data_IF_630784553391
#
_entry.id   IF_630784553391
#
_cell.length_a   1.000
_cell.length_b   1.000
_cell.length_c   1.000
_cell.angle_alpha   90.00
_cell.angle_beta   90.00
_cell.angle_gamma   90.00
#
_symmetry.space_group_name_H-M   'P 1'
#
loop_
_entity.id
_entity.type
_entity.pdbx_description
1 polymer ?
#
# COMPACT_ATOMS: atom_id res chain seq x y z
N UNK A 1 -16.71 -7.25 1.55
CA UNK A 1 -15.54 -6.09 0.69
C UNK A 1 -15.46 -6.62 -0.43
N UNK A 2 -14.71 -4.71 -0.74
CA UNK A 2 -14.29 -5.55 -2.67
C UNK A 2 -12.66 -5.40 -2.79
N UNK A 3 -12.54 -6.34 -3.23
CA UNK A 3 -11.14 -6.48 -3.91
C UNK A 3 -10.76 -6.24 -5.16
N UNK A 4 -10.20 -5.24 -5.36
CA UNK A 4 -9.66 -4.06 -6.72
C UNK A 4 -8.42 -4.93 -6.83
N UNK A 5 -8.36 -5.10 -8.23
CA UNK A 5 -6.90 -5.39 -8.50
C UNK A 5 -6.84 -4.71 -10.13
N UNK A 6 -5.72 -4.95 -10.98
CA UNK A 6 -6.25 -4.42 -12.32
C UNK A 6 -5.78 -6.20 -13.25
N UNK A 7 -5.45 -7.07 -12.38
CA UNK A 7 -5.90 -8.68 -12.39
C UNK A 7 -6.98 -9.27 -11.96
N UNK A 8 -7.95 -9.23 -12.93
CA UNK A 8 -9.32 -10.14 -12.31
C UNK A 8 -8.84 -11.59 -11.70
N UNK A 9 -7.82 -12.32 -12.35
CA UNK A 9 -7.63 -13.92 -11.91
C UNK A 9 -7.04 -13.51 -10.54
N UNK A 10 -6.19 -12.50 -9.92
CA UNK A 10 -5.69 -12.55 -8.69
C UNK A 10 -6.98 -12.12 -8.00
N UNK A 11 -7.38 -11.20 -8.35
CA UNK A 11 -8.53 -9.97 -7.11
C UNK A 11 -9.72 -11.45 -6.99
N UNK A 12 -10.23 -12.45 -7.96
CA UNK A 12 -10.63 -13.75 -7.94
C UNK A 12 -9.51 -15.06 -6.74
N UNK A 13 -8.49 -15.11 -6.44
CA UNK A 13 -8.09 -15.89 -5.92
C UNK A 13 -8.21 -15.22 -4.20
N UNK A 14 -8.28 -14.08 -3.76
CA UNK A 14 -8.32 -13.82 -3.21
C UNK A 14 -9.59 -13.51 -2.20
N UNK A 15 -10.70 -13.21 -3.31
CA UNK A 15 -12.25 -13.45 -3.30
C UNK A 15 -12.95 -14.95 -2.62
N UNK A 16 -11.97 -15.88 -3.99
CA UNK A 16 -12.07 -17.20 -2.87
C UNK A 16 -11.59 -17.54 -1.36
N UNK A 17 -10.50 -17.40 -1.21
CA UNK A 17 -9.83 -17.47 0.54
C UNK A 17 -10.83 -16.68 1.65
N UNK A 18 -11.24 -15.33 1.01
CA UNK A 18 -12.35 -14.89 2.09
C UNK A 18 -13.74 -15.38 1.76
N UNK A 19 -14.17 -15.82 1.02
CA UNK A 19 -15.20 -16.96 0.95
C UNK A 19 -15.69 -17.85 1.63
N UNK A 20 -14.07 -18.75 1.60
CA UNK A 20 -14.03 -20.11 2.02
C UNK A 20 -13.38 -19.95 3.50
N UNK A 21 -13.11 -18.83 4.16
CA UNK A 21 -13.23 -18.30 5.36
C UNK A 21 -14.72 -17.59 6.01
N UNK A 22 -15.65 -17.76 5.19
CA UNK A 22 -16.75 -17.14 5.96
C UNK A 22 -16.92 -15.89 5.57
N UNK A 23 -16.30 -15.43 5.05
CA UNK A 23 -16.45 -14.00 4.78
C UNK A 23 -17.37 -13.31 3.33
N UNK A 24 -17.75 -12.34 3.35
CA UNK A 24 -18.24 -11.84 1.68
C UNK A 24 -17.03 -10.70 1.23
N UNK A 25 -17.00 -11.00 0.33
CA UNK A 25 -16.13 -10.30 -1.44
C UNK A 25 -16.66 -10.39 -2.18
N UNK A 26 -16.76 -9.66 -3.32
CA UNK A 26 -16.38 -9.84 -4.63
C UNK A 26 -15.33 -9.13 -5.13
N UNK A 27 -14.88 -9.08 -6.65
CA UNK A 27 -14.00 -8.74 -7.42
C UNK A 27 -14.41 -7.29 -7.93
N UNK A 28 -13.48 -6.41 -8.40
CA UNK A 28 -13.77 -5.55 -9.12
C UNK A 28 -12.23 -5.26 -9.93
N UNK A 29 -12.13 -5.43 -11.39
CA UNK A 29 -10.98 -4.74 -12.37
C UNK A 29 -10.91 -3.42 -12.10
N UNK A 30 -10.01 -3.59 -11.49
CA UNK A 30 -9.50 -1.52 -11.62
C UNK A 30 -8.52 -1.38 -12.21
N UNK A 31 -8.25 -0.16 -13.00
CA UNK A 31 -7.16 0.37 -12.70
C UNK A 31 -6.70 1.66 -11.99
N UNK A 32 -6.45 1.52 -11.05
CA UNK A 32 -6.25 2.49 -9.90
C UNK A 32 -5.66 4.19 -10.33
N UNK A 33 -5.10 4.50 -11.88
CA UNK A 33 -4.39 5.34 -12.12
C UNK A 33 -5.57 5.82 -12.99
N UNK A 34 -6.84 4.89 -13.05
CA UNK A 34 -8.15 5.86 -13.85
C UNK A 34 -9.27 6.23 -12.91
N UNK A 35 -9.48 7.67 -13.30
CA UNK A 35 -10.18 8.34 -12.33
C UNK A 35 -11.65 7.62 -12.38
N UNK A 36 -12.14 7.41 -13.58
CA UNK A 36 -13.58 6.83 -13.97
C UNK A 36 -13.66 5.74 -13.22
N UNK A 37 -12.82 4.63 -13.37
CA UNK A 37 -13.13 3.30 -12.51
C UNK A 37 -12.86 3.31 -11.38
N UNK A 38 -11.90 4.29 -10.91
CA UNK A 38 -12.28 4.25 -9.53
C UNK A 38 -13.11 4.71 -8.73
N UNK A 39 -13.97 5.72 -9.18
CA UNK A 39 -15.31 6.25 -9.44
C UNK A 39 -16.21 5.39 -9.10
N UNK A 40 -16.56 4.43 -10.37
CA UNK A 40 -17.00 2.85 -10.24
C UNK A 40 -17.41 2.16 -9.14
N UNK A 41 -15.74 2.07 -9.15
CA UNK A 41 -15.34 0.89 -8.25
C UNK A 41 -16.11 1.00 -6.42
N UNK A 42 -15.86 2.49 -6.16
CA UNK A 42 -16.07 2.96 -5.05
C UNK A 42 -17.49 3.14 -5.16
N UNK A 43 -18.37 3.51 -5.81
CA UNK A 43 -20.01 3.51 -6.04
C UNK A 43 -20.81 2.13 -6.33
N UNK A 44 -20.23 0.97 -6.85
CA UNK A 44 -20.47 -0.45 -6.62
C UNK A 44 -19.87 -0.30 -5.21
N UNK A 45 -19.54 -0.21 -4.51
CA UNK A 45 -19.25 -1.07 -3.43
C UNK A 45 -19.80 -0.40 -2.27
N UNK A 46 -20.26 1.15 -2.55
CA UNK A 46 -21.44 1.73 -1.56
C UNK A 46 -22.90 0.89 -2.88
N UNK A 47 -22.71 0.62 -3.20
CA UNK A 47 -24.22 -0.01 -3.89
C UNK A 47 -24.39 -1.37 -3.23
N UNK A 48 -23.32 -2.38 -2.81
CA UNK A 48 -23.34 -3.31 -3.09
C UNK A 48 -23.29 -3.95 -1.34
N UNK A 49 -22.57 -2.94 -0.78
CA UNK A 49 -22.87 -3.28 0.80
C UNK A 49 -23.47 -2.19 1.88
N UNK A 50 -23.98 -0.84 1.35
CA UNK A 50 -25.06 -0.22 1.59
C UNK A 50 -24.07 1.31 2.47
N UNK A 51 -22.71 1.12 2.13
CA UNK A 51 -21.72 2.14 2.16
C UNK A 51 -20.42 1.50 2.43
N UNK A 52 -19.82 2.61 3.05
CA UNK A 52 -17.84 2.40 2.82
C UNK A 52 -17.15 2.79 4.10
N UNK A 53 -17.17 2.15 4.57
CA UNK A 53 -16.18 2.44 6.01
C UNK A 53 -14.67 2.25 6.31
N UNK A 54 -14.19 1.78 5.53
CA UNK A 54 -12.56 1.56 5.43
C UNK A 54 -11.94 0.97 3.66
N UNK A 55 -10.95 1.57 3.96
CA UNK A 55 -10.41 1.69 2.62
C UNK A 55 -8.69 1.54 2.66
N UNK A 56 -8.04 0.21 2.26
CA UNK A 56 -6.70 0.11 1.83
C UNK A 56 -6.15 0.59 0.64
N UNK A 57 -5.46 1.11 0.41
CA UNK A 57 -4.40 1.97 -0.91
C UNK A 57 -3.18 1.14 -0.97
N UNK A 58 -3.51 -0.20 -1.68
CA UNK A 58 -2.01 -1.07 -1.47
C UNK A 58 -1.95 -1.20 -3.44
N UNK A 59 -2.82 -0.82 -3.93
CA UNK A 59 -2.03 -1.15 -5.37
C UNK A 59 -0.35 -0.56 -5.75
N UNK A 60 0.22 -1.46 -6.05
CA UNK A 60 1.60 -0.58 -6.92
C UNK A 60 2.28 -0.79 -8.14
N UNK A 61 2.58 -0.13 -9.10
CA UNK A 61 3.48 -0.52 -10.41
C UNK A 61 4.84 -1.28 -10.23
N UNK A 62 4.72 -2.67 -9.24
CA UNK A 62 5.98 -3.18 -9.00
C UNK A 62 7.00 -3.54 -10.78
N UNK A 63 6.02 -3.79 -11.59
CA UNK A 63 6.41 -4.48 -13.53
C UNK A 63 6.96 -3.23 -13.35
N UNK A 64 7.05 -2.11 -13.34
CA UNK A 64 7.88 -1.13 -14.18
C UNK A 64 9.34 -1.03 -12.52
N UNK A 65 9.86 -1.91 -11.93
CA UNK A 65 10.61 -1.32 -11.11
C UNK A 65 12.38 -1.71 -11.85
N UNK A 66 12.37 -2.37 -12.50
CA UNK A 66 13.12 -2.86 -13.34
C UNK A 66 13.60 -1.71 -14.34
N UNK A 67 12.94 -1.03 -14.72
CA UNK A 67 12.61 0.10 -15.54
C UNK A 67 13.09 1.42 -14.72
N UNK A 68 12.79 1.64 -13.41
CA UNK A 68 12.73 2.52 -12.35
C UNK A 68 14.38 2.66 -11.87
N UNK A 69 15.19 3.49 -12.70
CA UNK A 69 16.42 3.40 -12.51
C UNK A 69 16.65 4.90 -11.98
N UNK A 70 17.84 5.46 -12.27
CA UNK A 70 18.65 6.80 -11.94
C UNK A 70 17.66 7.58 -12.78
N UNK A 71 18.16 9.09 -11.97
CA UNK A 71 16.62 9.99 -13.00
C UNK A 71 17.29 10.49 -14.19
N UNK A 72 18.69 9.80 -14.91
CA UNK A 72 19.56 10.34 -15.99
C UNK A 72 19.11 8.79 -16.93
N UNK A 73 18.79 8.18 -16.45
CA UNK A 73 18.80 6.88 -17.18
C UNK A 73 17.00 6.43 -17.49
N UNK A 74 16.35 7.03 -16.53
CA UNK A 74 15.06 6.55 -16.26
C UNK A 74 14.27 7.39 -17.53
N UNK A 75 13.15 6.23 -18.04
CA UNK A 75 12.54 6.95 -19.36
C UNK A 75 10.80 7.71 -18.43
N UNK A 76 10.65 8.70 -19.33
CA UNK A 76 9.36 9.81 -18.31
C UNK A 76 8.39 9.02 -18.46
N UNK A 77 8.15 7.88 -19.21
CA UNK A 77 7.40 7.02 -19.47
C UNK A 77 6.92 6.12 -18.21
N UNK A 78 7.97 5.43 -17.55
CA UNK A 78 8.23 4.82 -16.35
C UNK A 78 8.08 5.68 -15.43
N UNK A 79 8.61 6.95 -14.82
CA UNK A 79 8.57 7.91 -14.30
C UNK A 79 6.96 7.78 -14.03
N UNK A 80 6.02 8.12 -15.11
CA UNK A 80 4.16 8.63 -15.16
C UNK A 80 3.55 7.75 -14.40
N UNK A 81 4.09 6.41 -14.98
CA UNK A 81 3.08 4.76 -14.35
C UNK A 81 3.60 5.26 -13.35
N UNK A 82 4.50 5.16 -12.51
CA UNK A 82 4.73 4.85 -11.12
C UNK A 82 3.95 5.92 -10.43
N UNK A 83 4.31 6.90 -10.67
CA UNK A 83 3.32 8.37 -10.12
C UNK A 83 2.00 8.01 -10.32
N UNK A 84 1.52 7.91 -11.83
CA UNK A 84 -0.22 7.55 -11.80
C UNK A 84 -0.25 6.45 -10.96
N UNK A 85 0.03 5.26 -10.46
CA UNK A 85 -0.56 4.17 -9.44
C UNK A 85 0.00 4.15 -8.71
N UNK A 86 0.83 5.12 -8.37
CA UNK A 86 1.40 4.86 -6.39
C UNK A 86 1.27 5.97 -5.74
N UNK A 87 0.78 7.22 -6.44
CA UNK A 87 0.65 8.38 -5.83
C UNK A 87 -0.78 8.90 -6.43
N UNK A 88 -1.12 9.10 -7.44
CA UNK A 88 -2.62 9.54 -8.00
C UNK A 88 -3.52 8.29 -7.27
N UNK A 89 -3.58 7.34 -8.22
CA UNK A 89 -4.19 6.20 -7.76
C UNK A 89 -4.76 6.10 -5.95
N UNK A 90 -4.04 6.20 -4.77
CA UNK A 90 -4.29 6.09 -3.26
C UNK A 90 -4.59 7.81 -3.31
N UNK A 91 -4.36 8.72 -4.24
CA UNK A 91 -5.53 9.95 -4.15
C UNK A 91 -6.84 9.79 -4.83
N UNK A 92 -7.15 9.30 -5.71
CA UNK A 92 -8.17 9.03 -6.18
C UNK A 92 -8.97 7.85 -5.17
N UNK A 93 -8.32 7.08 -4.70
CA UNK A 93 -8.88 6.48 -4.34
C UNK A 93 -9.77 7.20 -2.85
N UNK A 94 -8.92 7.75 -2.18
CA UNK A 94 -9.24 9.00 -0.58
C UNK A 94 -10.60 9.74 -1.31
N UNK A 95 -10.56 10.37 -2.44
CA UNK A 95 -11.19 11.55 -3.37
C UNK A 95 -12.71 10.87 -3.37
N UNK A 96 -12.09 9.71 -3.69
CA UNK A 96 -13.80 9.05 -4.15
C UNK A 96 -14.24 8.31 -3.23
N UNK A 97 -13.56 7.98 -1.74
CA UNK A 97 -14.06 7.14 -0.37
C UNK A 97 -14.05 8.20 0.31
N UNK A 98 -13.99 9.08 0.47
CA UNK A 98 -14.27 9.75 1.60
C UNK A 98 -15.36 10.73 1.74
N UNK A 99 -16.46 11.49 0.62
CA UNK A 99 -17.74 11.57 0.76
C UNK A 99 -18.49 10.58 1.46
N UNK A 100 -18.93 9.09 0.85
CA UNK A 100 -18.84 8.14 0.87
C UNK A 100 -18.84 7.39 2.71
N UNK A 101 -17.72 7.48 2.99
CA UNK A 101 -17.50 7.86 4.67
C UNK A 101 -17.53 8.33 5.95
N UNK A 102 -18.20 9.70 5.09
CA UNK A 102 -18.61 10.78 5.84
C UNK A 102 -20.00 11.02 5.64
N UNK A 103 -20.59 10.46 4.78
CA UNK A 103 -22.28 9.99 4.77
C UNK A 103 -22.46 8.58 5.72
N UNK A 104 -21.43 8.13 6.14
CA UNK A 104 -21.34 6.88 7.09
C UNK A 104 -20.91 7.51 8.50
N UNK A 105 -20.78 8.57 8.56
CA UNK A 105 -20.40 8.73 9.77
C UNK A 105 -18.96 9.16 10.40
N UNK A 106 -18.40 8.67 9.38
CA UNK A 106 -16.77 8.48 9.49
C UNK A 106 -15.58 7.13 8.42
N UNK A 107 -14.93 7.38 8.90
CA UNK A 107 -13.92 6.13 8.15
C UNK A 107 -12.51 6.15 8.75
N UNK A 108 -12.23 4.67 8.14
CA UNK A 108 -10.28 4.69 8.41
C UNK A 108 -9.84 4.47 6.53
N UNK A 109 -8.38 4.94 6.64
CA UNK A 109 -7.35 5.32 5.58
C UNK A 109 -6.25 4.63 6.13
N UNK A 110 -5.95 3.31 5.05
CA UNK A 110 -4.56 3.09 5.16
C UNK A 110 -3.93 2.86 3.88
N UNK A 111 -3.03 3.42 3.83
CA UNK A 111 -1.97 3.54 2.35
C UNK A 111 -0.75 2.63 2.49
N UNK A 112 -0.09 1.57 1.78
CA UNK A 112 0.62 1.24 1.70
C UNK A 112 2.49 2.04 1.01
N UNK A 113 2.90 2.51 1.89
CA UNK A 113 3.87 3.53 1.66
C UNK A 113 5.15 2.45 1.32
N UNK A 114 6.64 2.90 1.79
CA UNK A 114 7.46 1.59 1.91
C UNK A 114 8.69 2.17 2.19
N UNK A 115 9.53 1.61 2.90
CA UNK A 115 11.19 2.44 3.38
C UNK A 115 11.77 3.00 2.92
N UNK A 116 11.53 2.79 1.59
CA UNK A 116 12.34 3.42 0.56
C UNK A 116 11.50 5.20 0.71
N UNK A 117 10.36 5.23 1.24
CA UNK A 117 10.05 6.76 1.73
C UNK A 117 11.33 7.44 2.49
N UNK A 118 12.30 6.71 3.12
CA UNK A 118 13.24 7.43 3.87
C UNK A 118 14.15 7.30 4.22
N UNK A 119 14.92 6.54 2.97
CA UNK A 119 16.16 6.78 2.46
C UNK A 119 16.25 7.13 0.62
N UNK A 120 17.29 7.30 0.43
CA UNK A 120 18.26 7.57 -1.20
C UNK A 120 18.87 6.02 -1.10
N UNK A 121 18.41 5.52 -2.63
CA UNK A 121 19.03 4.43 -3.73
C UNK A 121 19.62 5.18 -4.99
N UNK A 122 20.39 4.44 -5.74
CA UNK A 122 21.31 4.47 -6.79
C UNK A 122 20.25 3.94 -7.55
N UNK A 123 19.09 3.38 -7.33
CA UNK A 123 17.64 2.77 -8.63
C UNK A 123 16.51 3.24 -7.73
N UNK A 124 15.23 3.26 -8.15
CA UNK A 124 13.87 3.35 -7.98
C UNK A 124 13.51 4.65 -7.49
N UNK A 125 13.95 5.53 -8.14
CA UNK A 125 13.82 7.31 -8.16
C UNK A 125 12.56 7.31 -8.27
N UNK A 126 11.35 6.69 -9.28
CA UNK A 126 10.17 7.29 -9.14
C UNK A 126 9.42 6.44 -7.82
N UNK A 127 9.65 5.63 -7.93
CA UNK A 127 9.49 4.87 -6.83
C UNK A 127 9.00 5.24 -5.30
N UNK A 128 10.73 5.44 -4.42
CA UNK A 128 10.72 6.14 -3.37
C UNK A 128 10.00 7.77 -4.17
N UNK A 129 10.25 8.23 -4.74
CA UNK A 129 9.43 9.46 -4.58
C UNK A 129 8.13 9.52 -4.54
N UNK A 130 7.37 8.24 -5.40
CA UNK A 130 5.76 8.29 -4.80
C UNK A 130 5.84 8.05 -3.86
N UNK A 131 5.93 6.89 -2.62
CA UNK A 131 6.22 6.52 -1.52
C UNK A 131 5.94 7.63 -0.82
N UNK A 132 7.32 8.31 -0.87
CA UNK A 132 7.31 9.78 -0.08
C UNK A 132 6.12 10.40 -0.17
N UNK A 133 5.82 10.92 -1.39
CA UNK A 133 4.72 11.60 -1.50
C UNK A 133 3.63 11.00 -0.77
N UNK A 134 2.98 9.44 -1.03
CA UNK A 134 2.44 8.83 -0.24
C UNK A 134 2.45 9.61 1.36
N UNK A 135 3.39 9.12 1.89
CA UNK A 135 3.96 9.38 3.45
C UNK A 135 3.06 11.00 3.73
N UNK A 136 3.39 12.31 2.44
CA UNK A 136 2.92 13.40 3.01
C UNK A 136 1.51 13.52 2.63
N UNK A 137 1.05 13.00 1.56
CA UNK A 137 -0.74 12.77 0.86
C UNK A 137 -1.40 12.08 2.67
N UNK A 138 -0.70 11.36 3.21
CA UNK A 138 -1.81 10.63 4.63
C UNK A 138 -1.59 11.82 5.13
N UNK A 139 -0.79 12.84 6.30
CA UNK A 139 -1.05 13.95 6.50
C UNK A 139 -2.31 14.63 6.13
N UNK A 140 -2.08 15.12 5.11
CA UNK A 140 -2.87 16.40 4.38
C UNK A 140 -4.13 15.47 4.55
N UNK A 141 -4.43 13.76 4.17
CA UNK A 141 -6.06 13.91 3.93
C UNK A 141 -6.88 13.51 5.50
N UNK A 142 -5.74 13.12 6.56
CA UNK A 142 -5.68 13.14 7.95
C UNK A 142 -6.22 14.49 8.62
N UNK A 143 -5.44 15.51 8.30
CA UNK A 143 -5.69 17.19 8.84
C UNK A 143 -6.96 17.75 8.13
N UNK A 144 -7.02 16.96 7.13
CA UNK A 144 -8.21 18.19 6.05
C UNK A 144 -9.73 17.46 6.75
N UNK A 145 -9.75 15.86 7.34
CA UNK A 145 -11.05 14.94 7.24
C UNK A 145 -11.09 15.15 8.46
N UNK A 146 -10.31 15.30 9.33
CA UNK A 146 -10.49 14.73 10.91
C UNK A 146 -11.88 15.36 11.50
N UNK A 147 -12.39 16.44 10.75
CA UNK A 147 -13.73 16.91 11.67
C UNK A 147 -15.03 16.12 11.12
N UNK A 148 -14.46 14.99 10.16
CA UNK A 148 -15.73 13.82 9.70
C UNK A 148 -15.45 12.93 10.06
N UNK A 149 -14.42 12.66 11.01
CA UNK A 149 -14.36 11.59 11.65
C UNK A 149 -13.68 10.62 10.88
N UNK A 150 -13.07 10.83 10.47
CA UNK A 150 -11.79 9.79 9.00
C UNK A 150 -10.23 9.82 9.34
N UNK A 151 -9.76 8.96 9.88
CA UNK A 151 -8.34 8.46 10.21
C UNK A 151 -7.90 8.35 9.05
N UNK A 152 -6.71 8.82 8.51
CA UNK A 152 -6.13 8.37 7.47
C UNK A 152 -4.32 7.90 8.31
N UNK A 153 -4.04 6.55 7.87
CA UNK A 153 -2.68 6.77 8.00
C UNK A 153 -1.80 5.44 7.01
N UNK A 154 -0.74 5.78 7.37
CA UNK A 154 0.15 4.81 6.18
C UNK A 154 0.88 3.52 6.95
N UNK A 155 1.11 2.35 6.49
CA UNK A 155 2.25 1.69 6.66
C UNK A 155 3.41 1.76 5.62
N UNK A 156 4.43 1.36 6.34
CA UNK A 156 5.86 1.48 5.37
C UNK A 156 6.37 0.09 5.81
N UNK A 157 6.39 -0.52 4.59
CA UNK A 157 7.04 -1.67 4.75
C UNK A 157 8.32 -2.03 4.86
N UNK A 158 9.54 -2.74 4.65
CA UNK A 158 10.75 -3.23 5.13
C UNK A 158 10.35 -3.81 3.68
N UNK A 159 11.54 -4.85 3.15
CA UNK A 159 11.67 -6.34 2.30
C UNK A 159 10.51 -6.92 3.17
N UNK A 160 9.56 -7.25 1.75
CA UNK A 160 8.28 -8.33 2.42
C UNK A 160 8.45 -9.49 1.19
N UNK A 161 8.73 -10.41 1.63
CA UNK A 161 8.65 -12.03 1.05
C UNK A 161 7.66 -12.88 0.99
N UNK A 162 7.23 -13.81 0.50
CA UNK A 162 6.25 -14.86 0.96
C UNK A 162 7.06 -16.01 0.79
N UNK A 163 6.50 -16.98 1.98
CA UNK A 163 7.09 -18.36 2.55
C UNK A 163 7.53 -19.13 1.54
N UNK A 164 6.86 -19.07 0.00
CA UNK A 164 7.73 -19.88 -0.75
C UNK A 164 8.82 -19.33 -1.22
N UNK A 165 9.31 -17.79 -1.59
CA UNK A 165 10.47 -17.50 -2.09
C UNK A 165 11.11 -17.22 -0.78
N UNK A 166 10.67 -17.42 0.27
CA UNK A 166 11.62 -17.62 1.55
C UNK A 166 12.79 -19.45 1.57
N UNK A 167 11.72 -20.39 1.41
CA UNK A 167 12.40 -21.66 1.09
C UNK A 167 13.04 -21.85 -0.02
N UNK A 168 13.30 -20.91 -1.14
CA UNK A 168 13.48 -21.09 -2.20
C UNK A 168 15.60 -20.06 -2.29
N UNK A 169 15.84 -20.01 -0.64
CA UNK A 169 16.64 -19.03 -0.52
C UNK A 169 18.29 -19.61 -0.63
N UNK A 170 18.52 -21.25 -1.24
CA UNK A 170 19.56 -21.57 -1.67
C UNK A 170 19.78 -21.32 -2.99
N UNK A 171 19.85 -20.63 -4.16
CA UNK A 171 19.74 -20.26 -5.23
C UNK A 171 20.30 -18.97 -5.23
N UNK A 172 20.46 -18.31 -6.70
CA UNK A 172 20.97 -17.06 -7.14
C UNK A 172 20.14 -16.18 -6.59
N UNK A 173 18.60 -16.40 -6.26
CA UNK A 173 17.87 -15.38 -5.61
C UNK A 173 18.53 -15.12 -3.95
N UNK A 174 18.91 -16.32 -3.43
CA UNK A 174 19.09 -16.21 -1.91
C UNK A 174 20.14 -15.07 -1.54
N UNK A 175 21.34 -15.22 -2.58
CA UNK A 175 22.16 -13.67 -1.85
C UNK A 175 21.78 -12.60 -2.07
N UNK A 176 20.69 -12.20 -2.98
CA UNK A 176 20.17 -11.07 -2.59
C UNK A 176 19.38 -10.64 -1.30
N UNK A 177 18.60 -11.76 -1.28
CA UNK A 177 17.69 -11.99 -0.02
C UNK A 177 18.75 -12.28 1.27
N UNK A 178 19.29 -12.75 1.35
CA UNK A 178 20.27 -12.50 2.26
C UNK A 178 20.88 -11.14 2.88
N UNK A 179 21.01 -10.54 1.56
CA UNK A 179 22.09 -8.92 1.92
C UNK A 179 20.86 -8.25 1.99
N UNK A 180 19.93 -8.08 1.59
CA UNK A 180 18.41 -7.40 2.32
C UNK A 180 17.77 -8.05 4.17
N UNK A 181 18.18 -9.40 4.32
CA UNK A 181 18.00 -9.57 5.31
C UNK A 181 18.99 -8.39 6.96
N UNK A 182 20.18 -8.98 6.13
CA UNK A 182 21.19 -8.37 6.87
C UNK A 182 21.21 -7.26 7.20
N UNK A 183 20.00 -6.26 6.40
CA UNK A 183 19.88 -4.82 6.41
C UNK A 183 19.03 -4.63 7.67
N UNK A 184 18.23 -5.52 7.48
CA UNK A 184 16.70 -5.75 8.91
C UNK A 184 17.85 -5.73 10.18
N UNK A 185 17.37 -4.97 11.00
CA UNK A 185 17.51 -5.25 12.75
C UNK A 185 17.24 -6.46 13.25
N UNK A 186 16.45 -6.94 12.56
CA UNK A 186 15.76 -8.75 12.61
C UNK A 186 16.13 -9.70 12.18
N UNK A 187 17.09 -9.31 11.27
CA UNK A 187 17.59 -10.61 10.55
C UNK A 187 17.17 -11.21 8.89
N UNK A 188 16.44 -10.99 9.28
CA UNK A 188 15.05 -11.48 8.17
C UNK A 188 14.17 -10.43 7.03
N UNK A 189 14.17 -10.62 6.12
CA UNK A 189 12.67 -10.16 5.56
C UNK A 189 11.13 -10.21 6.50
N UNK A 190 10.58 -9.23 6.03
CA UNK A 190 9.28 -9.14 6.44
C UNK A 190 8.39 -10.39 5.96
N UNK A 191 7.25 -10.84 6.24
CA UNK A 191 6.07 -11.40 5.70
C UNK A 191 4.97 -10.65 5.09
N UNK A 192 4.26 -11.01 4.22
CA UNK A 192 2.82 -10.39 4.10
C UNK A 192 1.39 -10.07 5.40
N UNK A 193 2.01 -11.14 6.31
CA UNK A 193 1.06 -11.37 7.35
C UNK A 193 1.79 -10.49 8.58
N UNK A 194 2.46 -9.74 8.34
CA UNK A 194 2.93 -9.12 9.25
C UNK A 194 2.66 -7.16 9.25
N UNK A 195 2.72 -7.31 7.65
CA UNK A 195 2.12 -6.03 7.22
C UNK A 195 0.84 -5.92 7.74
N UNK A 196 0.27 -7.23 6.88
CA UNK A 196 -1.68 -7.30 7.15
C UNK A 196 -2.13 -6.83 8.54
N UNK A 197 -1.31 -7.11 9.26
CA UNK A 197 -1.68 -6.97 11.12
C UNK A 197 -1.93 -5.49 11.28
N UNK A 198 -0.34 -5.28 11.02
CA UNK A 198 -0.73 -3.28 10.99
C UNK A 198 -1.33 -2.50 10.33
N UNK A 199 -1.73 -2.75 9.22
CA UNK A 199 -2.86 -2.56 8.70
C UNK A 199 -4.53 -2.80 9.16
N UNK A 200 -5.01 -3.88 9.59
CA UNK A 200 -5.98 -4.36 10.31
C UNK A 200 -6.12 -3.41 11.28
N UNK A 201 -4.54 -3.36 12.15
CA UNK A 201 -4.65 -2.36 13.10
C UNK A 201 -5.62 -1.43 13.07
N UNK A 202 -4.30 -0.58 12.28
CA UNK A 202 -4.76 0.76 12.04
C UNK A 202 -6.19 1.23 11.10
N UNK A 203 -6.74 0.10 10.61
CA UNK A 203 -8.27 0.21 10.57
C UNK A 203 -9.28 0.25 11.40
N UNK A 204 -8.88 -0.71 12.53
CA UNK A 204 -9.90 -0.56 13.04
C UNK A 204 -10.03 0.28 14.41
N UNK A 205 -11.12 -0.11 15.46
CA UNK A 205 -10.98 0.65 16.40
C UNK A 205 -10.11 1.06 17.72
N UNK A 206 -9.53 -0.25 17.81
CA UNK A 206 -7.85 -0.37 18.42
C UNK A 206 -7.13 0.99 18.02
N UNK A 207 -7.28 1.59 17.20
CA UNK A 207 -6.58 2.70 16.67
C UNK A 207 -6.93 4.47 16.45
N UNK A 208 -8.01 4.08 17.38
CA UNK A 208 -9.45 5.83 17.62
C UNK A 208 -7.98 7.02 17.63
N UNK A 209 -6.83 6.95 18.43
CA UNK A 209 -6.52 7.94 18.56
C UNK A 209 -4.89 8.06 17.34
N UNK A 210 -4.85 7.33 16.47
CA UNK A 210 -4.00 7.61 15.47
C UNK A 210 -4.08 7.84 14.15
N UNK A 211 -3.65 9.08 13.94
CA UNK A 211 -3.88 9.51 12.40
C UNK A 211 -2.97 10.14 12.19
N UNK A 212 -2.51 10.36 10.68
CA UNK A 212 -1.74 11.13 10.01
C UNK A 212 -0.44 10.47 10.21
N UNK A 213 -0.13 9.22 11.34
CA UNK A 213 0.98 8.34 11.13
C UNK A 213 1.44 7.54 10.22
N UNK A 214 2.59 7.37 9.91
CA UNK A 214 3.42 6.03 9.26
C UNK A 214 3.81 5.00 9.92
N UNK A 215 3.22 4.30 10.35
CA UNK A 215 3.90 3.05 11.15
C UNK A 215 4.58 2.14 9.89
N UNK A 216 6.40 2.34 10.64
CA UNK A 216 7.43 1.62 9.68
C UNK A 216 7.22 0.18 10.32
N UNK A 217 6.93 -0.79 9.17
CA UNK A 217 6.67 -2.39 9.67
C UNK A 217 8.02 -2.42 8.59
N UNK A 218 9.14 -2.03 9.33
CA UNK A 218 10.43 -2.93 8.23
C UNK A 218 11.70 -3.11 8.92
N UNK A 219 11.26 -4.18 10.22
CA UNK A 219 12.30 -5.53 10.69
C UNK A 219 13.34 -3.97 11.37
N UNK A 220 13.16 -2.61 11.77
CA UNK A 220 14.49 -1.77 11.77
C UNK A 220 15.16 -1.52 10.26
N UNK A 221 14.70 -1.80 9.47
CA UNK A 221 15.64 -1.36 8.56
C UNK A 221 16.06 0.33 8.32
N UNK A 222 14.91 1.00 8.38
CA UNK A 222 15.14 2.69 8.47
C UNK A 222 15.68 3.54 9.93
N UNK A 223 15.88 2.17 10.35
CA UNK A 223 16.32 2.86 12.39
C UNK A 223 17.86 2.42 12.30
N UNK A 224 18.41 1.97 11.23
CA UNK A 224 19.85 1.60 11.34
C UNK A 224 21.12 2.85 11.16
N UNK A 225 22.00 3.52 12.16
CA UNK A 225 22.52 4.28 11.69
C UNK A 225 23.85 3.86 10.70
N UNK A 226 24.32 4.82 9.83
CA UNK A 226 24.86 4.31 8.58
C UNK A 226 26.89 4.26 9.24
N UNK A 227 26.79 4.18 10.31
CA UNK A 227 27.96 3.97 11.04
C UNK A 227 28.47 2.69 12.01
N UNK A 228 27.52 1.53 10.92
CA UNK A 228 27.44 0.43 11.56
C UNK A 228 28.45 -0.62 10.82
#
# INVERSE_FOLDING_TARGET
MTVADIDGTRAQVVVSEITDAGGVARVQVVDVSDATQVEGMVADTVAAYGGLDLLHNNAAALDQNRLDQDVVRMDLSTWDRVLAVNLTGPMLGCRFAIPAMTERGGGAIVSTASAAAFYGSSSLAAYGTSKAGLVALTRYIAAAYADKNIRCNAVAPGVVVDHAAQDAMGGPHGERLARYSEAHLTNRPGYPEEIATAVTWLLSDDATFVTGETLRVDGGLTAISPMR
#
